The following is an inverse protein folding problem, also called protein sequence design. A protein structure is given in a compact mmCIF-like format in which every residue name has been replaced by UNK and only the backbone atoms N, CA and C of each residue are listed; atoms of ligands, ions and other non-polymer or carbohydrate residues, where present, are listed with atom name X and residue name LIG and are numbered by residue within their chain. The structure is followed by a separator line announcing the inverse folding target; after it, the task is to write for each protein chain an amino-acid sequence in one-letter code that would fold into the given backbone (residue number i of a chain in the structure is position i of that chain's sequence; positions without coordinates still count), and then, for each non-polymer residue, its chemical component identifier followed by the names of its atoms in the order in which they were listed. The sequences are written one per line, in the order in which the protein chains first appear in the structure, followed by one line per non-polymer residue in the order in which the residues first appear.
data_IF_017132932273
#
_entry.id   IF_017132932273
#
_cell.length_a   1.000
_cell.length_b   1.000
_cell.length_c   1.000
_cell.angle_alpha   90.00
_cell.angle_beta   90.00
_cell.angle_gamma   90.00
#
_symmetry.space_group_name_H-M   'P 1'
#
loop_
_entity.id
_entity.type
_entity.pdbx_description
1 polymer ?
#
# COMPACT_ATOMS: atom_id res chain seq x y z
N UNK A 1 -4.57 -11.47 10.82
CA UNK A 1 -5.28 -9.77 10.84
C UNK A 1 -5.41 -9.33 9.90
N UNK A 2 -6.48 -8.89 9.82
CA UNK A 2 -6.94 -8.11 8.63
C UNK A 2 -6.48 -6.61 8.56
N UNK A 3 -5.95 -6.02 7.64
CA UNK A 3 -5.29 -4.65 7.03
C UNK A 3 -6.14 -4.09 6.12
N UNK A 4 -7.09 -3.40 6.05
CA UNK A 4 -8.27 -2.90 5.22
C UNK A 4 -7.48 -1.78 4.45
N UNK A 5 -7.54 -2.50 3.13
CA UNK A 5 -6.64 -1.88 1.90
C UNK A 5 -8.03 -0.96 0.94
N UNK A 6 -8.04 0.00 0.09
CA UNK A 6 -8.98 0.55 -0.94
C UNK A 6 -7.93 0.82 -2.02
N UNK A 7 -8.55 0.24 -3.42
CA UNK A 7 -7.87 1.05 -4.78
C UNK A 7 -8.21 2.24 -4.75
N UNK A 8 -7.33 2.66 -5.65
CA UNK A 8 -7.81 4.40 -5.76
C UNK A 8 -8.76 4.51 -6.72
N UNK A 9 -9.33 3.82 -7.44
CA UNK A 9 -10.19 3.97 -8.57
C UNK A 9 -11.64 3.26 -7.43
N UNK A 10 -11.66 2.71 -6.61
CA UNK A 10 -13.03 2.46 -5.56
C UNK A 10 -13.06 4.19 -4.63
N UNK A 11 -11.63 4.92 -4.48
CA UNK A 11 -11.95 5.83 -3.94
C UNK A 11 -12.56 6.93 -4.59
N UNK A 12 -12.45 7.35 -6.08
CA UNK A 12 -12.35 7.91 -6.51
C UNK A 12 -14.37 7.58 -7.11
N UNK A 13 -15.08 6.38 -7.22
CA UNK A 13 -16.36 6.34 -7.57
C UNK A 13 -17.27 6.28 -6.37
N UNK A 14 -16.12 5.78 -5.06
CA UNK A 14 -17.09 6.34 -4.14
C UNK A 14 -17.70 7.76 -3.71
N UNK A 15 -16.40 8.34 -3.77
CA UNK A 15 -16.26 9.78 -3.65
C UNK A 15 -17.63 10.32 -4.96
N UNK A 16 -17.58 10.10 -5.69
CA UNK A 16 -18.65 10.35 -6.76
C UNK A 16 -20.16 9.72 -6.51
N UNK A 17 -20.34 8.66 -6.15
CA UNK A 17 -21.68 8.37 -5.63
C UNK A 17 -22.16 8.83 -4.30
N UNK A 18 -21.45 9.29 -3.37
CA UNK A 18 -21.38 9.28 -2.27
C UNK A 18 -21.96 11.20 -2.89
N UNK A 19 -21.61 12.06 -3.40
CA UNK A 19 -21.98 12.98 -3.61
C UNK A 19 -23.08 13.51 -4.30
N UNK A 20 -23.59 12.12 -5.39
CA UNK A 20 -24.99 12.14 -6.55
C UNK A 20 -25.89 11.66 -5.25
N UNK A 21 -25.47 10.80 -4.42
CA UNK A 21 -26.55 10.08 -3.78
C UNK A 21 -26.92 11.54 -3.02
N UNK A 22 -25.55 12.50 -2.02
CA UNK A 22 -26.48 13.16 -1.27
C UNK A 22 -27.04 14.66 -2.22
N UNK A 23 -26.88 14.71 -2.84
CA UNK A 23 -27.53 15.57 -3.74
C UNK A 23 -28.66 14.93 -4.35
N UNK A 24 -29.30 13.61 -4.36
CA UNK A 24 -30.58 13.20 -4.78
C UNK A 24 -31.08 12.66 -3.59
N UNK A 25 -30.55 12.90 -2.41
CA UNK A 25 -31.46 12.75 -1.21
C UNK A 25 -31.99 14.26 -0.66
N UNK A 26 -31.13 15.44 -1.20
CA UNK A 26 -31.65 16.37 -0.54
C UNK A 26 -30.86 16.64 0.98
N UNK A 27 -30.26 16.41 1.10
CA UNK A 27 -29.60 16.21 2.63
C UNK A 27 -29.08 17.34 2.91
N UNK A 28 -28.81 17.68 4.32
CA UNK A 28 -27.91 19.21 4.83
C UNK A 28 -27.13 18.27 6.08
N UNK A 29 -26.70 19.07 6.16
CA UNK A 29 -25.46 18.87 7.12
C UNK A 29 -24.62 17.69 6.66
N UNK A 30 -23.45 17.19 7.68
CA UNK A 30 -22.33 16.48 7.24
C UNK A 30 -22.77 14.86 7.59
N UNK A 31 -22.15 14.44 6.54
CA UNK A 31 -22.43 12.83 5.84
C UNK A 31 -20.99 11.85 6.09
N UNK A 32 -20.58 11.57 7.07
CA UNK A 32 -19.23 10.59 6.91
C UNK A 32 -19.38 9.08 6.46
N UNK A 33 -18.72 8.75 5.61
CA UNK A 33 -18.53 7.98 5.06
C UNK A 33 -17.08 7.20 5.28
N UNK A 34 -16.69 6.25 5.82
CA UNK A 34 -15.86 5.36 5.94
C UNK A 34 -15.84 4.55 4.50
N UNK A 35 -14.79 4.02 3.68
CA UNK A 35 -14.08 3.53 2.49
C UNK A 35 -12.97 2.71 3.22
N UNK A 36 -13.80 1.05 2.94
CA UNK A 36 -12.91 -0.19 3.23
C UNK A 36 -13.64 -1.03 2.26
N UNK A 37 -12.67 -1.59 1.40
CA UNK A 37 -13.35 -2.83 0.66
C UNK A 37 -13.77 -4.02 1.24
N UNK A 38 -14.34 -4.74 0.83
CA UNK A 38 -15.02 -6.11 1.54
C UNK A 38 -13.88 -7.05 1.62
N UNK A 39 -12.21 -7.30 1.10
CA UNK A 39 -11.81 -7.77 1.39
C UNK A 39 -11.19 -7.93 2.65
N UNK A 40 -10.32 -9.17 3.28
CA UNK A 40 -9.97 -9.64 4.41
C UNK A 40 -8.46 -9.46 4.22
N UNK A 41 -8.00 -8.69 3.37
CA UNK A 41 -6.54 -8.25 2.82
C UNK A 41 -5.73 -8.72 4.43
N UNK A 42 -4.71 -9.62 4.74
CA UNK A 42 -3.81 -9.27 5.90
C UNK A 42 -2.20 -8.99 5.26
N UNK A 43 -1.79 -8.29 5.84
CA UNK A 43 -0.16 -7.90 5.95
C UNK A 43 0.57 -8.99 5.10
N UNK A 44 0.40 -10.84 5.50
CA UNK A 44 0.72 -11.39 4.69
C UNK A 44 0.30 -11.89 3.45
N UNK A 45 -1.35 -11.15 2.59
CA UNK A 45 -1.50 -11.06 1.15
C UNK A 45 -0.66 -10.40 0.96
N UNK A 46 -0.33 -8.42 1.39
CA UNK A 46 -0.12 -7.55 0.63
C UNK A 46 1.79 -7.94 0.33
N UNK A 47 2.01 -8.42 1.31
CA UNK A 47 3.78 -8.92 1.23
C UNK A 47 3.56 -10.05 0.37
N UNK A 48 3.08 -11.05 -0.09
CA UNK A 48 3.02 -12.39 -0.78
C UNK A 48 2.83 -11.96 -2.11
N UNK A 49 1.51 -10.40 -2.34
CA UNK A 49 1.64 -10.05 -4.01
C UNK A 49 2.58 -9.71 -4.00
N UNK A 50 3.48 -8.57 -3.17
CA UNK A 50 4.72 -7.34 -4.08
C UNK A 50 5.52 -8.35 -4.53
N UNK A 51 5.98 -9.53 -3.31
CA UNK A 51 7.28 -11.02 -3.67
C UNK A 51 6.67 -11.46 -5.31
N UNK A 52 5.22 -11.46 -5.58
CA UNK A 52 4.87 -11.88 -6.67
C UNK A 52 5.23 -10.65 -8.28
N UNK A 53 4.77 -9.83 -7.43
CA UNK A 53 5.37 -8.41 -8.66
C UNK A 53 6.58 -8.31 -9.11
N UNK A 54 7.57 -8.86 -7.77
CA UNK A 54 9.07 -8.55 -8.31
C UNK A 54 9.76 -9.91 -8.13
N UNK A 55 9.19 -10.69 -8.23
CA UNK A 55 9.89 -12.15 -8.45
C UNK A 55 11.16 -12.49 -6.74
N UNK A 56 10.59 -11.62 -6.00
CA UNK A 56 11.32 -11.67 -4.53
C UNK A 56 10.70 -12.73 -3.60
N UNK A 57 11.56 -13.39 -2.93
CA UNK A 57 11.31 -14.85 -1.97
C UNK A 57 11.06 -14.04 -0.43
N UNK A 58 9.03 -14.75 0.02
CA UNK A 58 8.71 -14.39 0.82
C UNK A 58 8.73 -15.14 2.33
N UNK A 59 9.91 -14.65 3.12
CA UNK A 59 9.84 -15.26 4.44
C UNK A 59 9.17 -14.54 5.56
N UNK A 60 8.41 -15.37 6.12
CA UNK A 60 7.84 -14.96 7.65
C UNK A 60 8.54 -15.44 8.63
N UNK A 61 8.42 -14.51 9.90
CA UNK A 61 8.87 -15.00 11.27
C UNK A 61 8.38 -15.23 12.10
N UNK A 62 8.04 -16.18 13.00
CA UNK A 62 7.01 -16.97 13.52
C UNK A 62 7.31 -15.78 14.78
N UNK A 63 5.66 -16.06 15.10
CA UNK A 63 5.69 -14.72 16.78
C UNK A 63 6.69 -14.95 17.72
N UNK A 64 6.77 -16.04 18.09
CA UNK A 64 8.15 -16.38 19.39
C UNK A 64 9.30 -16.01 18.79
N UNK A 65 9.74 -15.43 17.25
CA UNK A 65 10.78 -14.81 16.85
C UNK A 65 10.36 -13.37 17.27
N UNK A 66 9.41 -13.11 16.60
CA UNK A 66 9.08 -11.50 16.62
C UNK A 66 9.14 -10.89 17.90
N UNK A 67 8.76 -11.53 18.86
CA UNK A 67 8.68 -11.24 20.38
C UNK A 67 10.13 -11.00 20.73
N UNK A 68 11.19 -11.67 20.55
CA UNK A 68 12.44 -11.77 21.04
C UNK A 68 13.20 -10.99 20.32
N UNK A 69 12.86 -10.40 19.06
CA UNK A 69 13.09 -9.35 18.20
C UNK A 69 13.06 -7.77 18.71
N UNK A 70 11.74 -7.95 18.88
CA UNK A 70 11.13 -6.62 19.21
C UNK A 70 11.56 -6.14 20.92
N UNK A 71 11.99 -6.90 21.82
CA UNK A 71 12.50 -7.01 22.77
C UNK A 71 13.96 -6.71 22.76
N UNK A 72 14.43 -7.42 22.09
CA UNK A 72 15.90 -7.72 21.98
C UNK A 72 16.39 -6.90 20.75
N UNK A 73 16.26 -6.35 20.05
CA UNK A 73 16.68 -5.75 18.63
C UNK A 73 16.59 -3.96 18.72
N UNK A 74 15.73 -3.29 19.62
CA UNK A 74 14.59 -1.78 19.40
C UNK A 74 14.34 -1.96 18.13
N UNK A 75 13.02 -1.60 17.75
CA UNK A 75 12.15 -1.70 16.59
C UNK A 75 13.05 -0.57 15.91
N UNK A 76 13.39 0.52 16.45
CA UNK A 76 14.19 2.08 15.93
C UNK A 76 15.30 1.58 14.99
N UNK A 77 16.35 0.85 15.82
CA UNK A 77 17.49 0.39 15.11
C UNK A 77 16.68 -0.65 13.87
N UNK A 78 16.00 -1.19 13.37
CA UNK A 78 15.72 -1.87 12.54
C UNK A 78 14.98 -1.23 11.53
N UNK A 79 14.53 -0.30 12.05
CA UNK A 79 14.04 1.01 11.16
C UNK A 79 14.96 2.04 10.25
N UNK A 80 15.94 2.48 11.26
CA UNK A 80 17.52 2.98 10.88
C UNK A 80 18.08 1.86 9.92
N UNK A 81 18.39 0.79 10.07
CA UNK A 81 18.62 0.32 9.29
C UNK A 81 18.68 -0.11 8.01
N UNK A 82 16.93 -0.56 8.08
CA UNK A 82 16.19 -0.55 6.73
C UNK A 82 16.20 0.60 5.63
N UNK A 83 15.75 1.89 6.42
CA UNK A 83 16.58 2.84 5.97
C UNK A 83 17.49 3.07 5.02
N UNK A 84 18.52 2.98 5.68
CA UNK A 84 19.64 3.14 5.48
C UNK A 84 20.06 2.09 3.98
N UNK A 85 20.03 1.18 4.09
CA UNK A 85 19.81 -0.33 3.07
C UNK A 85 18.96 0.49 1.78
N UNK A 86 17.90 0.59 2.11
CA UNK A 86 16.82 0.93 1.07
C UNK A 86 17.28 3.00 0.38
N UNK A 87 17.54 3.73 1.08
CA UNK A 87 17.67 4.86 0.55
C UNK A 87 18.42 5.12 -0.33
N UNK A 88 19.60 4.74 0.17
CA UNK A 88 20.62 5.21 -1.36
C UNK A 88 20.41 4.44 -2.80
N UNK A 89 20.39 2.92 -2.73
CA UNK A 89 19.95 1.86 -3.85
C UNK A 89 19.01 2.80 -4.23
N UNK A 90 17.95 3.12 -3.74
CA UNK A 90 16.66 4.10 -4.39
C UNK A 90 16.55 5.51 -5.03
N UNK A 91 17.76 6.19 -4.69
CA UNK A 91 17.85 7.68 -4.83
C UNK A 91 19.04 7.00 -6.28
N UNK A 92 20.11 6.18 -5.96
CA UNK A 92 20.72 5.91 -7.35
C UNK A 92 19.71 5.36 -8.55
N UNK A 93 18.93 4.36 -8.08
CA UNK A 93 17.77 4.02 -9.20
C UNK A 93 16.78 5.03 -10.02
N UNK A 94 16.80 6.31 -9.18
CA UNK A 94 16.04 7.21 -9.59
C UNK A 94 17.00 8.10 -10.60
N UNK A 95 18.19 8.48 -9.99
CA UNK A 95 18.93 9.01 -11.03
C UNK A 95 19.72 8.34 -12.02
N UNK A 96 20.02 6.79 -12.53
CA UNK A 96 20.12 6.29 -13.01
C UNK A 96 18.92 6.45 -14.32
N UNK A 97 17.74 6.59 -13.72
CA UNK A 97 16.46 6.49 -14.40
C UNK A 97 16.00 7.89 -15.05
N UNK A 98 17.00 9.02 -14.62
CA UNK A 98 16.67 10.64 -14.97
C UNK A 98 15.58 10.99 -14.42
N UNK A 99 15.22 10.86 -13.19
CA UNK A 99 14.47 10.86 -12.35
C UNK A 99 14.36 11.92 -11.26
N UNK A 100 14.25 12.91 -11.08
CA UNK A 100 14.70 14.01 -10.07
C UNK A 100 13.84 14.42 -9.04
N UNK A 101 12.72 14.26 -9.51
CA UNK A 101 11.48 14.85 -8.77
C UNK A 101 10.40 13.09 -8.49
N UNK A 102 11.10 12.54 -7.64
CA UNK A 102 9.94 11.43 -7.23
C UNK A 102 9.24 11.90 -5.76
N UNK A 103 7.98 11.58 -6.10
CA UNK A 103 7.49 12.37 -4.54
C UNK A 103 6.99 10.45 -3.73
N UNK A 104 7.94 9.39 -4.33
CA UNK A 104 8.00 8.00 -3.83
C UNK A 104 9.30 7.81 -2.80
N UNK A 105 9.30 7.43 -1.88
CA UNK A 105 10.11 7.40 -0.67
C UNK A 105 9.79 6.42 0.00
N UNK A 106 10.67 4.89 0.04
CA UNK A 106 10.76 3.37 0.79
C UNK A 106 11.51 4.36 1.73
N UNK A 107 10.89 5.11 2.71
CA UNK A 107 11.79 5.69 4.02
C UNK A 107 10.84 5.35 4.94
N UNK A 108 11.07 4.44 5.60
CA UNK A 108 9.91 3.61 6.96
C UNK A 108 10.36 4.51 8.17
N UNK A 109 9.20 4.97 8.72
CA UNK A 109 8.77 5.80 9.76
C UNK A 109 8.31 4.57 11.25
N UNK A 110 8.06 5.48 12.00
CA UNK A 110 7.93 4.42 13.07
C UNK A 110 6.29 3.64 12.71
N UNK A 111 5.44 3.97 12.37
CA UNK A 111 4.32 3.82 12.15
C UNK A 111 4.19 2.50 11.50
N UNK A 112 5.20 2.32 10.62
CA UNK A 112 4.98 1.47 9.72
C UNK A 112 5.43 0.51 10.67
N UNK A 113 6.29 0.21 11.86
CA UNK A 113 6.22 -1.10 12.77
C UNK A 113 5.18 -1.06 13.89
N UNK A 114 4.21 -0.65 14.01
CA UNK A 114 3.43 -0.02 14.87
C UNK A 114 1.86 -1.21 14.29
N UNK A 115 1.76 -2.37 14.46
CA UNK A 115 1.18 -3.54 13.98
C UNK A 115 -0.49 -3.07 14.74
N UNK A 116 -1.14 -1.85 14.37
CA UNK A 116 -2.34 -1.40 14.82
C UNK A 116 -3.52 -2.13 14.07
N UNK A 117 -4.27 -2.69 15.11
CA UNK A 117 -5.45 -2.81 14.12
C UNK A 117 -6.33 -1.49 13.62
N UNK A 118 -5.89 -1.38 12.23
CA UNK A 118 -6.43 -0.47 11.40
C UNK A 118 -8.12 -0.98 10.99
N UNK A 119 -8.96 -1.45 11.71
CA UNK A 119 -10.22 -2.34 11.38
C UNK A 119 -11.35 -1.05 11.17
N UNK A 120 -11.96 -0.59 9.93
CA UNK A 120 -12.91 0.12 9.99
C UNK A 120 -14.13 -0.22 9.10
N UNK A 121 -15.32 0.01 9.38
CA UNK A 121 -16.62 -0.71 8.49
C UNK A 121 -16.77 0.27 7.70
N UNK A 122 -16.72 -0.14 6.41
CA UNK A 122 -17.04 0.81 5.24
C UNK A 122 -18.73 0.45 4.76
N UNK A 123 -19.33 -0.49 5.07
CA UNK A 123 -20.39 -0.96 5.26
C UNK A 123 -21.83 0.19 5.00
N UNK A 124 -21.73 1.33 5.95
CA UNK A 124 -22.48 2.16 5.34
C UNK A 124 -23.07 2.85 4.06
N UNK A 125 -21.65 3.25 3.27
CA UNK A 125 -21.51 3.85 1.79
C UNK A 125 -22.72 2.75 0.98
N UNK A 126 -22.04 1.35 0.87
CA UNK A 126 -23.24 0.24 -0.03
C UNK A 126 -24.13 -0.06 0.68
N UNK A 127 -24.75 0.39 1.71
CA UNK A 127 -25.99 0.37 2.23
C UNK A 127 -27.18 1.43 1.86
N UNK A 128 -26.42 2.91 1.63
CA UNK A 128 -27.02 3.73 2.13
C UNK A 128 -27.30 4.49 0.28
N UNK A 129 -25.91 3.91 -0.49
CA UNK A 129 -26.04 4.44 -1.75
C UNK A 129 -26.37 3.49 -2.66
N UNK A 130 -25.74 1.82 -2.28
CA UNK A 130 -25.95 0.78 -3.78
C UNK A 130 -25.10 0.59 -4.32
N UNK A 131 -23.65 1.46 -3.43
CA UNK A 131 -22.13 1.40 -4.24
C UNK A 131 -21.59 0.01 -4.12
N UNK A 132 -21.01 -0.79 -5.31
CA UNK A 132 -20.59 -2.02 -5.08
C UNK A 132 -18.96 -1.50 -5.02
N UNK A 133 -17.96 -1.85 -4.46
CA UNK A 133 -16.52 -2.04 -4.79
C UNK A 133 -16.47 -2.87 -5.27
N UNK A 134 -15.23 -2.65 -6.41
CA UNK A 134 -14.95 -2.95 -7.60
C UNK A 134 -13.85 -3.75 -7.62
N UNK A 135 -12.91 -3.34 -6.57
CA UNK A 135 -11.96 -4.62 -5.92
C UNK A 135 -12.33 -4.82 -4.55
N UNK A 136 -11.62 -6.32 -4.69
CA UNK A 136 -11.69 -6.98 -3.05
C UNK A 136 -10.46 -7.55 -2.34
N UNK A 137 -9.61 -6.73 -2.63
CA UNK A 137 -8.55 -6.62 -1.82
C UNK A 137 -7.68 -6.56 -2.35
N UNK A 138 -6.23 -6.72 -2.06
CA UNK A 138 -4.60 -6.43 -2.76
C UNK A 138 -4.31 -7.59 -3.98
N UNK A 139 -4.36 -7.50 -4.97
CA UNK A 139 -3.68 -8.02 -6.28
C UNK A 139 -2.24 -8.01 -6.81
N UNK A 140 -2.26 -8.85 -7.48
CA UNK A 140 -0.98 -9.18 -8.45
C UNK A 140 -0.69 -7.56 -9.17
N UNK A 141 -2.15 -7.64 -9.95
CA UNK A 141 -2.51 -6.96 -11.18
C UNK A 141 -2.89 -5.84 -10.87
N UNK A 142 -3.66 -5.46 -10.15
CA UNK A 142 -3.49 -4.60 -9.27
C UNK A 142 -2.31 -3.18 -9.03
N UNK A 143 -1.52 -3.91 -8.02
CA UNK A 143 -0.03 -3.49 -8.18
C UNK A 143 0.67 -3.40 -9.08
N UNK A 144 0.75 -4.41 -10.20
CA UNK A 144 1.57 -4.06 -11.69
C UNK A 144 1.26 -2.66 -11.95
N UNK A 145 -0.92 -2.61 -12.14
CA UNK A 145 -1.08 -1.51 -12.73
C UNK A 145 -0.41 -0.10 -11.73
N UNK A 146 -0.60 -0.14 -10.74
CA UNK A 146 -0.36 1.22 -10.04
C UNK A 146 1.29 1.31 -10.20
N UNK A 147 2.21 0.71 -10.30
CA UNK A 147 4.02 -0.02 -10.92
C UNK A 147 4.00 1.13 -12.16
N UNK A 148 3.01 0.56 -12.98
CA UNK A 148 2.84 0.90 -14.39
C UNK A 148 2.82 2.46 -14.34
N UNK A 149 1.46 2.87 -13.82
CA UNK A 149 0.76 4.37 -13.37
C UNK A 149 2.17 5.33 -13.61
N UNK A 150 2.72 4.97 -11.97
CA UNK A 150 3.82 5.58 -11.93
C UNK A 150 5.16 5.73 -12.56
N UNK A 151 5.12 4.73 -13.78
CA UNK A 151 6.58 4.67 -13.97
C UNK A 151 5.67 5.76 -15.80
N UNK A 152 4.53 5.42 -16.08
CA UNK A 152 3.79 6.24 -16.98
C UNK A 152 4.04 8.29 -17.12
N UNK A 153 4.24 7.85 -15.22
CA UNK A 153 4.03 9.56 -14.84
C UNK A 153 5.51 10.28 -14.22
N UNK A 154 6.65 9.20 -14.69
CA UNK A 154 7.95 9.53 -14.39
C UNK A 154 8.55 9.93 -13.20
N UNK A 155 7.85 8.83 -12.17
CA UNK A 155 8.02 8.98 -10.73
C UNK A 155 8.60 7.42 -10.23
N UNK A 156 8.42 6.65 -10.96
CA UNK A 156 9.18 5.57 -10.81
C UNK A 156 9.93 4.88 -11.81
N UNK A 157 11.53 3.92 -11.48
CA UNK A 157 12.67 3.57 -12.35
C UNK A 157 11.59 3.01 -13.17
N UNK A 158 11.97 3.04 -15.06
CA UNK A 158 11.60 1.48 -15.57
C UNK A 158 12.57 0.60 -15.10
N UNK A 159 12.15 -1.18 -15.68
CA UNK A 159 13.08 -1.70 -15.54
C UNK A 159 14.73 -1.39 -15.98
N UNK A 160 15.87 -1.00 -15.41
CA UNK A 160 17.34 -0.72 -16.00
C UNK A 160 17.58 -2.12 -16.56
N UNK A 161 17.97 -2.69 -17.93
CA UNK A 161 18.17 -3.57 -17.80
C UNK A 161 19.42 -4.14 -17.50
N UNK A 162 20.05 -4.36 -16.24
CA UNK A 162 20.83 -4.69 -15.18
C UNK A 162 22.24 -5.41 -16.31
N UNK A 163 22.91 -4.83 -16.40
CA UNK A 163 24.23 -5.11 -17.06
C UNK A 163 25.08 -6.25 -16.12
N UNK A 164 25.03 -7.31 -16.05
CA UNK A 164 26.00 -8.28 -15.67
C UNK A 164 26.57 -8.36 -14.44
N UNK A 165 25.92 -7.83 -13.37
CA UNK A 165 26.68 -8.13 -12.47
C UNK A 165 26.72 -9.39 -11.63
N UNK A 166 27.59 -10.19 -11.78
CA UNK A 166 27.82 -11.87 -11.81
C UNK A 166 28.04 -11.60 -9.92
N UNK A 167 27.16 -12.84 -9.82
CA UNK A 167 27.32 -13.48 -8.27
C UNK A 167 28.12 -13.65 -7.54
#
# INVERSE_FOLDING_TARGET
MACHTIHVDDIVEATWEATQWYRKKGRSGTVIFNLADKGKTTHGDIVRAVGKVFDVPVQFYGSIKLKMYHVALKMEMVRDEVNEKHMKPWTKLLEDSGIHNSQLSPYMDETYLQFEEVNVDGGKLTRETGYQYKWSGVTVEGLKAQVASYQRAGIWPKETKMEGGKA
#
